data_IF_832234350517
#
_entry.id   IF_832234350517
#
_cell.length_a   1.000
_cell.length_b   1.000
_cell.length_c   1.000
_cell.angle_alpha   90.00
_cell.angle_beta   90.00
_cell.angle_gamma   90.00
#
_symmetry.space_group_name_H-M   'P 1'
#
loop_
_entity.id
_entity.type
_entity.pdbx_description
1 polymer ?
#
# COMPACT_ATOMS: atom_id res chain seq x y z
N UNK A 1 -50.98 5.16 -25.03
CA UNK A 1 -49.77 5.08 -24.71
C UNK A 1 -49.40 5.29 -23.34
N UNK A 2 -49.37 4.42 -22.06
CA UNK A 2 -48.95 4.49 -20.79
C UNK A 2 -47.81 4.70 -20.31
N UNK A 3 -47.58 5.74 -20.64
CA UNK A 3 -46.45 6.23 -19.81
C UNK A 3 -45.85 6.04 -18.13
N UNK A 4 -46.44 5.17 -17.48
CA UNK A 4 -46.73 5.11 -16.18
C UNK A 4 -46.24 3.58 -15.72
N UNK A 5 -46.70 2.50 -16.18
CA UNK A 5 -46.68 1.16 -16.10
C UNK A 5 -45.38 0.27 -15.73
N UNK A 6 -43.62 0.99 -15.79
CA UNK A 6 -42.55 0.87 -14.99
C UNK A 6 -42.25 1.23 -13.81
N UNK A 7 -42.91 1.77 -13.26
CA UNK A 7 -42.81 2.19 -11.75
C UNK A 7 -41.87 0.76 -10.85
N UNK A 8 -42.82 -0.08 -10.82
CA UNK A 8 -42.22 -1.27 -9.87
C UNK A 8 -40.93 -1.93 -10.73
N UNK A 9 -40.63 -1.54 -11.82
CA UNK A 9 -39.70 -2.38 -12.31
C UNK A 9 -38.08 -1.60 -11.56
N UNK A 10 -38.08 -0.13 -11.32
CA UNK A 10 -37.24 1.08 -10.69
C UNK A 10 -37.60 1.23 -9.12
N UNK A 11 -38.85 0.55 -8.22
CA UNK A 11 -38.98 0.66 -6.96
C UNK A 11 -38.18 -0.30 -6.44
N UNK A 12 -37.54 0.30 -5.69
CA UNK A 12 -36.63 -0.39 -4.78
C UNK A 12 -37.14 -0.75 -3.36
N UNK A 13 -38.16 -2.46 -2.98
CA UNK A 13 -38.59 -2.31 -1.57
C UNK A 13 -37.31 -1.79 -0.79
N UNK A 14 -38.02 -0.67 -0.14
CA UNK A 14 -37.39 -0.21 1.49
C UNK A 14 -38.09 -0.80 2.26
N UNK A 15 -36.98 -2.12 3.02
CA UNK A 15 -37.69 -2.88 4.38
C UNK A 15 -37.91 -1.73 5.39
N UNK A 16 -39.02 -2.51 6.12
CA UNK A 16 -39.35 -1.43 7.19
C UNK A 16 -38.25 -1.75 8.17
N UNK A 17 -37.58 -0.38 9.00
CA UNK A 17 -36.92 -0.65 10.31
C UNK A 17 -37.08 -1.58 10.91
N UNK A 18 -36.13 -2.94 11.47
CA UNK A 18 -37.02 -3.58 12.75
C UNK A 18 -36.88 -2.34 14.30
N UNK A 19 -38.30 -2.46 14.54
CA UNK A 19 -38.71 -2.31 15.53
C UNK A 19 -37.83 -2.54 16.44
N UNK A 20 -36.87 -2.53 17.15
CA UNK A 20 -35.81 -2.31 18.40
C UNK A 20 -35.63 -1.55 19.39
N UNK A 21 -35.75 -2.16 20.43
CA UNK A 21 -35.59 -1.05 21.35
C UNK A 21 -33.67 -1.13 21.99
N UNK A 22 -33.02 -1.81 20.63
CA UNK A 22 -31.24 -2.21 20.47
C UNK A 22 -30.73 -0.37 20.49
N UNK A 23 -30.07 0.13 21.71
CA UNK A 23 -29.16 1.57 21.09
C UNK A 23 -28.14 1.35 21.05
N UNK A 24 -27.39 0.17 20.58
CA UNK A 24 -26.16 -0.30 20.53
C UNK A 24 -25.53 -0.02 19.07
N UNK A 25 -24.45 0.87 18.81
CA UNK A 25 -24.18 1.41 17.52
C UNK A 25 -23.45 0.12 16.76
N UNK A 26 -24.41 -0.19 15.48
CA UNK A 26 -23.38 -1.31 14.68
C UNK A 26 -23.10 -0.58 13.60
N UNK A 27 -21.55 -1.00 13.31
CA UNK A 27 -20.81 -0.79 12.28
C UNK A 27 -21.24 -0.79 11.17
N UNK A 28 -21.45 0.69 10.00
CA UNK A 28 -22.21 0.45 8.81
C UNK A 28 -20.85 0.22 7.69
N UNK A 29 -19.73 1.24 7.76
CA UNK A 29 -19.05 1.21 7.07
C UNK A 29 -17.74 1.86 7.67
N UNK A 30 -16.36 1.50 7.10
CA UNK A 30 -15.19 2.36 7.96
C UNK A 30 -14.60 2.77 6.99
N UNK A 31 -14.04 3.85 6.35
CA UNK A 31 -13.18 4.84 5.98
C UNK A 31 -11.51 5.00 6.64
N UNK A 32 -10.23 4.10 5.31
CA UNK A 32 -8.83 4.18 6.18
C UNK A 32 -8.12 4.94 5.18
N UNK A 33 -7.64 5.84 5.86
CA UNK A 33 -6.73 6.71 5.28
C UNK A 33 -5.38 6.73 5.68
N UNK A 34 -4.66 6.12 4.70
CA UNK A 34 -2.90 5.76 5.63
C UNK A 34 -2.11 6.55 4.51
N UNK A 35 -0.96 7.59 4.99
CA UNK A 35 0.10 8.18 4.36
C UNK A 35 1.43 8.15 5.43
N UNK A 36 2.10 7.68 4.20
CA UNK A 36 3.38 7.21 4.65
C UNK A 36 4.20 8.47 4.86
N UNK A 37 4.68 8.88 5.72
CA UNK A 37 5.73 9.98 6.72
C UNK A 37 6.91 9.61 7.04
N UNK A 38 7.64 8.58 6.24
CA UNK A 38 9.11 8.71 5.85
C UNK A 38 8.97 7.11 6.83
N UNK A 39 10.48 6.76 6.84
CA UNK A 39 10.87 5.44 6.97
C UNK A 39 9.70 5.04 7.89
N UNK A 40 8.87 3.84 8.03
CA UNK A 40 7.94 3.17 8.90
C UNK A 40 6.96 3.73 9.45
N UNK A 41 6.92 5.02 9.33
CA UNK A 41 5.82 6.18 9.84
C UNK A 41 4.81 6.00 8.93
N UNK A 42 3.50 5.66 9.80
CA UNK A 42 2.50 5.40 9.10
C UNK A 42 1.37 6.90 9.94
N UNK A 43 1.08 7.73 9.34
CA UNK A 43 0.27 8.84 9.36
C UNK A 43 -1.31 7.66 8.94
N UNK A 44 -2.29 7.58 10.64
CA UNK A 44 -3.41 6.59 10.08
C UNK A 44 -4.33 7.21 10.71
N UNK A 45 -5.61 7.02 9.84
CA UNK A 45 -6.66 7.83 10.06
C UNK A 45 -8.05 6.98 9.76
N UNK A 46 -8.67 7.01 11.25
CA UNK A 46 -10.22 5.97 10.33
C UNK A 46 -11.37 6.80 10.83
N UNK A 47 -12.18 6.86 10.20
CA UNK A 47 -13.70 7.18 10.16
C UNK A 47 -14.41 6.08 10.24
N UNK A 48 -15.05 5.52 11.27
CA UNK A 48 -16.42 4.49 11.46
C UNK A 48 -17.85 5.71 11.50
N UNK A 49 -18.39 4.82 10.87
CA UNK A 49 -19.95 5.40 10.24
C UNK A 49 -20.50 4.28 10.94
N UNK A 50 -21.50 4.52 11.70
CA UNK A 50 -22.23 3.29 13.04
C UNK A 50 -23.84 3.82 12.95
N UNK A 51 -24.72 2.59 12.91
CA UNK A 51 -26.25 3.16 12.91
C UNK A 51 -26.66 2.52 14.59
N UNK A 52 -26.88 3.62 14.85
CA UNK A 52 -28.09 2.91 16.20
C UNK A 52 -29.52 2.10 15.32
N UNK A 53 -29.82 1.03 15.68
CA UNK A 53 -31.51 0.19 14.92
C UNK A 53 -31.86 0.87 15.46
N UNK A 54 -32.00 1.34 16.64
CA UNK A 54 -33.38 1.55 17.38
C UNK A 54 -33.94 3.28 17.07
N UNK A 55 -33.42 4.31 16.68
CA UNK A 55 -33.63 4.99 15.90
C UNK A 55 -33.00 5.79 14.52
N UNK A 56 -32.56 4.88 14.36
CA UNK A 56 -31.61 4.87 12.40
C UNK A 56 -30.69 5.97 12.99
N UNK A 57 -30.18 6.56 13.87
CA UNK A 57 -30.01 7.73 13.83
C UNK A 57 -28.08 7.34 13.41
N UNK A 58 -27.62 7.69 12.53
CA UNK A 58 -25.65 7.72 11.94
C UNK A 58 -24.69 8.38 13.60
N UNK A 59 -24.17 7.62 13.49
CA UNK A 59 -23.26 8.07 14.76
C UNK A 59 -21.58 8.30 13.79
N UNK A 60 -20.60 9.05 13.90
CA UNK A 60 -19.41 8.95 13.13
C UNK A 60 -18.37 9.02 14.49
N UNK A 61 -17.20 8.18 14.86
CA UNK A 61 -15.92 8.17 15.03
C UNK A 61 -14.99 8.29 14.49
N UNK A 62 -14.15 9.16 14.37
CA UNK A 62 -12.70 9.52 13.99
C UNK A 62 -11.55 8.97 14.63
N UNK A 63 -11.06 8.14 14.55
CA UNK A 63 -9.42 7.88 15.22
C UNK A 63 -8.29 8.22 14.06
N UNK A 64 -7.50 9.08 14.94
CA UNK A 64 -6.40 9.37 14.60
C UNK A 64 -5.24 8.98 15.03
N UNK A 65 -3.82 8.42 14.74
CA UNK A 65 -2.63 8.17 15.13
C UNK A 65 -1.52 9.09 13.74
N UNK A 66 -1.17 9.46 14.81
CA UNK A 66 0.68 10.15 13.70
C UNK A 66 1.71 9.33 13.49
N UNK A 67 1.88 8.71 14.63
CA UNK A 67 3.16 7.38 14.59
C UNK A 67 2.30 5.66 14.02
N UNK A 68 1.44 5.65 13.63
CA UNK A 68 0.34 4.09 13.67
C UNK A 68 1.64 3.41 13.60
N UNK A 69 1.80 1.90 14.66
CA UNK A 69 2.28 0.76 14.68
C UNK A 69 1.31 -0.11 14.38
N UNK A 70 1.45 -1.58 13.88
CA UNK A 70 0.63 -2.54 14.21
C UNK A 70 0.96 -2.85 15.93
N UNK A 71 -0.26 -3.12 16.51
CA UNK A 71 -0.76 -3.76 17.51
C UNK A 71 -0.63 -2.52 18.98
N UNK A 72 0.12 -1.93 18.37
CA UNK A 72 0.32 -0.29 19.62
C UNK A 72 -1.19 0.49 19.28
N UNK A 73 -1.55 1.62 20.41
CA UNK A 73 -3.10 2.10 20.01
C UNK A 73 -2.93 3.40 20.88
N UNK A 74 -1.69 4.21 20.27
CA UNK A 74 -1.60 5.29 20.69
C UNK A 74 -1.95 6.58 19.95
N UNK A 75 -3.30 6.64 19.21
CA UNK A 75 -3.77 7.50 18.66
C UNK A 75 -4.87 8.23 19.59
N UNK A 76 -5.44 9.19 19.24
CA UNK A 76 -6.94 9.66 19.42
C UNK A 76 -8.19 9.22 18.87
N UNK A 77 -9.11 8.97 19.53
CA UNK A 77 -10.32 9.19 19.17
C UNK A 77 -11.98 9.71 19.75
N UNK A 78 -12.57 10.04 18.97
CA UNK A 78 -13.74 11.07 19.19
C UNK A 78 -14.74 10.63 18.43
N UNK A 79 -16.19 10.26 19.14
CA UNK A 79 -16.99 10.19 18.28
C UNK A 79 -18.02 11.49 18.54
N UNK A 80 -19.19 11.37 17.64
CA UNK A 80 -19.74 12.51 17.20
C UNK A 80 -21.29 12.01 16.51
N UNK A 81 -22.30 12.38 16.88
CA UNK A 81 -23.58 12.86 16.14
C UNK A 81 -23.74 12.71 14.46
N UNK A 82 -23.87 12.26 13.28
CA UNK A 82 -24.16 12.72 12.39
C UNK A 82 -25.68 12.77 11.94
N UNK A 83 -26.43 12.34 12.65
CA UNK A 83 -27.88 12.14 12.49
C UNK A 83 -28.59 11.40 11.64
N UNK A 84 -28.48 11.60 10.37
CA UNK A 84 -29.25 11.11 8.80
C UNK A 84 -28.00 10.32 8.19
N UNK A 85 -28.15 9.53 7.29
CA UNK A 85 -27.96 8.99 6.35
C UNK A 85 -27.08 10.23 5.27
N UNK A 86 -28.03 11.36 5.10
CA UNK A 86 -27.79 12.34 4.15
C UNK A 86 -26.78 12.96 4.71
N UNK A 87 -26.65 13.30 5.81
CA UNK A 87 -25.58 14.22 6.89
C UNK A 87 -24.20 13.21 6.89
N UNK A 88 -24.08 11.74 7.27
CA UNK A 88 -23.45 10.95 6.63
C UNK A 88 -22.35 10.82 6.06
N UNK A 89 -23.10 10.51 4.59
CA UNK A 89 -22.92 10.97 3.17
C UNK A 89 -21.89 12.22 3.11
N UNK A 90 -22.62 13.59 3.34
CA UNK A 90 -22.04 15.16 3.36
C UNK A 90 -20.80 14.71 3.80
N UNK A 91 -20.41 14.32 5.34
CA UNK A 91 -19.57 14.17 6.00
C UNK A 91 -18.46 13.24 5.35
N UNK A 92 -18.40 11.97 4.91
CA UNK A 92 -17.72 11.00 4.38
C UNK A 92 -17.05 12.12 3.29
N UNK A 93 -17.35 12.78 2.27
CA UNK A 93 -17.30 13.56 1.41
C UNK A 93 -16.23 14.00 2.10
N UNK A 94 -16.42 15.30 2.78
CA UNK A 94 -15.75 16.53 3.12
C UNK A 94 -14.28 15.80 3.99
N UNK A 95 -14.44 14.83 4.63
CA UNK A 95 -13.95 13.92 5.39
C UNK A 95 -12.35 14.06 4.30
N UNK A 96 -12.93 12.94 2.85
CA UNK A 96 -12.05 12.46 2.06
C UNK A 96 -11.59 13.92 1.48
N UNK A 97 -11.78 14.51 1.39
CA UNK A 97 -11.49 15.90 0.63
C UNK A 97 -10.61 16.87 1.41
N UNK A 98 -10.69 17.08 3.22
CA UNK A 98 -9.80 17.25 3.75
C UNK A 98 -8.47 16.64 3.79
N UNK A 99 -8.61 15.36 3.56
CA UNK A 99 -7.40 14.47 3.84
C UNK A 99 -6.42 14.55 2.71
N UNK A 100 -7.32 14.34 1.45
CA UNK A 100 -7.01 14.03 0.21
C UNK A 100 -5.82 15.11 -0.49
N UNK A 101 -6.56 16.74 0.29
CA UNK A 101 -6.65 18.03 -0.10
C UNK A 101 -6.61 17.78 -1.73
N UNK A 102 -7.92 17.61 -2.35
CA UNK A 102 -8.29 17.62 -4.04
C UNK A 102 -7.70 16.56 -4.62
N UNK A 103 -6.45 15.69 -3.99
CA UNK A 103 -5.89 14.54 -4.43
C UNK A 103 -4.35 14.89 -4.54
N UNK A 104 -4.04 16.08 -4.55
CA UNK A 104 -3.00 16.65 -3.68
C UNK A 104 -1.88 15.73 -2.79
N UNK A 105 -2.69 15.41 -1.91
CA UNK A 105 -1.55 14.08 -0.85
C UNK A 105 -1.85 12.93 -1.76
N UNK A 106 -0.43 12.23 -1.30
CA UNK A 106 -0.81 10.34 -1.43
C UNK A 106 -1.08 9.94 -0.87
N UNK A 107 -2.48 9.32 -0.49
CA UNK A 107 -3.48 8.79 0.15
C UNK A 107 -3.48 7.95 -0.25
N UNK A 108 -3.44 6.46 0.69
CA UNK A 108 -4.39 5.09 0.74
C UNK A 108 -5.10 5.27 0.90
N UNK A 109 -6.79 5.06 0.56
CA UNK A 109 -8.06 5.28 1.00
C UNK A 109 -8.51 3.35 0.76
N UNK A 110 -8.75 2.95 2.49
CA UNK A 110 -9.45 1.23 1.99
C UNK A 110 -11.02 1.63 2.44
N UNK A 111 -11.68 1.67 1.63
CA UNK A 111 -12.81 1.68 2.21
C UNK A 111 -13.89 0.27 2.32
N UNK A 112 -14.21 -0.11 4.05
CA UNK A 112 -14.62 -1.65 4.61
C UNK A 112 -16.00 -1.14 4.96
N UNK A 113 -16.80 -2.15 3.87
CA UNK A 113 -18.33 -2.37 4.62
C UNK A 113 -18.41 -3.74 5.02
N UNK A 114 -19.14 -4.47 6.27
CA UNK A 114 -19.21 -5.02 6.71
C UNK A 114 -20.22 -6.15 5.20
N UNK A 115 -19.08 -7.57 5.30
CA UNK A 115 -19.60 -8.16 4.04
C UNK A 115 -19.69 -8.06 2.93
N UNK A 116 -18.69 -7.07 2.44
CA UNK A 116 -18.22 -6.70 1.34
C UNK A 116 -16.96 -6.54 0.83
N UNK A 117 -16.40 -7.11 0.05
CA UNK A 117 -14.77 -7.12 -0.22
C UNK A 117 -14.62 -5.44 -0.14
N UNK A 118 -12.96 -5.26 0.89
CA UNK A 118 -12.77 -4.05 1.13
C UNK A 118 -11.88 -3.68 -0.24
N UNK A 119 -12.97 -1.62 -0.36
CA UNK A 119 -12.09 -1.11 -1.67
C UNK A 119 -11.02 -0.32 -1.57
N UNK A 120 -9.87 -0.53 -1.95
CA UNK A 120 -8.74 0.62 -2.13
C UNK A 120 -8.24 1.20 -3.28
N UNK A 121 -8.02 2.38 -2.67
CA UNK A 121 -8.22 4.03 -4.05
C UNK A 121 -7.38 4.46 -3.15
N UNK A 122 -6.08 4.77 -4.12
CA UNK A 122 -5.04 5.05 -3.90
C UNK A 122 -4.50 6.41 -5.01
N UNK A 123 -4.89 7.58 -4.25
CA UNK A 123 -4.73 9.05 -5.16
C UNK A 123 -3.25 8.88 -6.50
N UNK A 124 -3.22 9.81 -7.51
CA UNK A 124 -2.24 9.83 -8.11
C UNK A 124 -1.24 9.94 -7.77
N UNK A 125 -0.59 10.67 -6.83
CA UNK A 125 0.44 11.17 -6.34
C UNK A 125 1.01 9.72 -5.45
N UNK A 126 -0.17 9.03 -4.71
CA UNK A 126 1.24 7.99 -4.36
C UNK A 126 1.37 6.21 -5.39
N UNK A 127 0.28 6.39 -6.57
CA UNK A 127 0.59 5.61 -7.84
C UNK A 127 2.22 6.39 -7.92
N UNK A 128 2.39 7.11 -8.46
CA UNK A 128 3.48 7.47 -9.30
C UNK A 128 4.76 7.57 -8.26
N UNK A 129 4.59 7.49 -6.98
CA UNK A 129 5.77 7.26 -6.24
C UNK A 129 6.17 6.09 -5.90
N UNK A 130 4.95 5.04 -5.58
CA UNK A 130 5.12 3.68 -6.04
C UNK A 130 5.78 3.35 -7.33
N UNK A 131 5.11 3.92 -8.41
CA UNK A 131 6.02 3.57 -9.74
C UNK A 131 7.42 3.77 -9.98
N UNK A 132 7.88 5.60 -9.39
CA UNK A 132 9.07 5.81 -8.99
C UNK A 132 10.21 4.94 -8.12
N UNK A 133 9.61 4.56 -6.88
CA UNK A 133 10.26 3.38 -6.32
C UNK A 133 10.85 2.30 -6.81
N UNK A 134 9.82 1.65 -7.63
CA UNK A 134 10.15 0.29 -8.17
C UNK A 134 11.05 0.80 -9.19
N UNK A 135 10.75 1.81 -10.01
CA UNK A 135 11.63 1.88 -11.39
C UNK A 135 13.19 1.65 -10.78
N UNK A 136 13.30 2.58 -9.90
CA UNK A 136 14.47 2.86 -9.03
C UNK A 136 15.35 1.35 -8.21
N UNK A 137 14.13 0.56 -7.84
CA UNK A 137 14.69 -0.11 -7.17
C UNK A 137 15.31 -1.59 -8.39
N UNK A 138 14.47 -1.37 -9.38
CA UNK A 138 15.02 -2.19 -10.47
C UNK A 138 15.94 -1.57 -11.36
N UNK A 139 16.76 -0.07 -11.33
CA UNK A 139 17.84 -0.21 -11.87
C UNK A 139 18.97 -0.18 -11.13
N UNK A 140 18.39 0.06 -9.41
CA UNK A 140 20.09 -0.35 -8.64
C UNK A 140 19.73 -1.98 -8.62
N UNK A 141 19.19 -2.80 -8.96
CA UNK A 141 19.23 -4.47 -8.65
C UNK A 141 20.13 -4.70 -10.46
N UNK A 142 19.79 -4.30 -11.42
CA UNK A 142 20.71 -3.87 -12.40
C UNK A 142 22.09 -3.47 -12.39
N UNK A 143 22.13 -2.88 -11.65
CA UNK A 143 23.24 -2.03 -11.28
C UNK A 143 23.97 -2.75 -10.78
N UNK A 144 23.60 -3.87 -9.61
CA UNK A 144 24.48 -4.57 -8.86
C UNK A 144 24.31 -5.57 -9.39
N UNK A 145 23.87 -6.13 -10.37
CA UNK A 145 23.93 -7.50 -11.34
C UNK A 145 24.92 -6.99 -12.20
N UNK A 146 25.14 -6.28 -12.92
CA UNK A 146 26.19 -5.78 -13.91
C UNK A 146 27.46 -5.46 -13.24
N UNK A 147 27.54 -4.83 -11.68
CA UNK A 147 28.73 -4.82 -10.98
C UNK A 147 29.31 -6.31 -10.43
N UNK A 148 28.83 -7.50 -10.16
CA UNK A 148 28.65 -8.82 -9.74
C UNK A 148 29.38 -9.07 -11.02
N UNK A 149 28.77 -9.19 -12.61
CA UNK A 149 29.31 -9.89 -13.67
C UNK A 149 30.47 -9.65 -13.74
N UNK A 150 31.14 -8.40 -13.68
CA UNK A 150 32.15 -7.62 -14.03
C UNK A 150 33.26 -8.22 -13.07
N UNK A 151 33.29 -7.86 -11.64
CA UNK A 151 34.28 -8.63 -10.84
C UNK A 151 34.13 -9.96 -11.06
N UNK A 152 33.17 -11.22 -11.68
CA UNK A 152 33.52 -12.61 -11.47
C UNK A 152 34.68 -12.37 -13.31
N UNK A 153 33.94 -11.40 -13.90
CA UNK A 153 35.25 -11.95 -15.29
C UNK A 153 36.17 -11.32 -14.62
N UNK A 154 36.83 -10.43 -14.62
CA UNK A 154 38.65 -9.91 -14.00
C UNK A 154 38.43 -11.37 -13.29
N UNK A 155 38.11 -11.61 -12.13
CA UNK A 155 39.03 -12.90 -11.45
C UNK A 155 38.49 -14.10 -12.21
N UNK A 156 38.03 -14.46 -13.41
CA UNK A 156 38.49 -15.91 -14.08
C UNK A 156 39.41 -15.12 -15.09
N UNK A 157 39.97 -13.34 -15.72
CA UNK A 157 41.11 -13.38 -16.23
C UNK A 157 42.41 -13.47 -15.39
N UNK A 158 42.08 -13.22 -14.27
CA UNK A 158 43.34 -13.23 -13.25
C UNK A 158 44.14 -14.42 -12.96
N UNK A 159 42.95 -15.83 -13.10
CA UNK A 159 43.26 -16.46 -12.80
C UNK A 159 44.13 -17.74 -14.39
N UNK A 160 43.29 -17.59 -14.90
CA UNK A 160 43.60 -17.80 -16.64
C UNK A 160 45.24 -16.97 -16.81
N UNK A 161 45.48 -15.71 -16.14
CA UNK A 161 47.04 -15.20 -16.73
C UNK A 161 47.92 -15.97 -15.73
N UNK A 162 47.63 -16.23 -14.63
CA UNK A 162 48.53 -16.76 -13.55
C UNK A 162 48.46 -18.29 -13.75
N UNK A 163 48.06 -19.12 -14.62
CA UNK A 163 47.79 -20.62 -15.06
C UNK A 163 49.22 -20.30 -16.16
N UNK A 164 49.37 -18.92 -17.23
CA UNK A 164 49.52 -19.06 -18.13
C UNK A 164 51.26 -18.70 -17.59
N UNK A 165 51.62 -18.04 -16.80
CA UNK A 165 53.02 -17.49 -15.94
C UNK A 165 53.83 -18.58 -15.78
N UNK A 166 52.59 -19.75 -14.77
CA UNK A 166 53.30 -20.72 -14.17
C UNK A 166 53.78 -21.67 -15.06
N UNK A 167 52.85 -21.90 -16.26
CA UNK A 167 54.03 -22.91 -17.62
C UNK A 167 54.40 -22.02 -18.00
N UNK A 168 54.52 -20.61 -18.58
CA UNK A 168 56.25 -20.08 -18.97
C UNK A 168 57.43 -20.34 -18.36
N UNK A 169 57.41 -20.31 -16.74
CA UNK A 169 58.44 -20.54 -16.13
C UNK A 169 58.95 -22.27 -16.38
N UNK A 170 58.04 -22.98 -15.86
CA UNK A 170 58.29 -24.66 -16.31
C UNK A 170 59.02 -24.73 -17.79
N UNK A 171 58.54 -24.04 -18.44
CA UNK A 171 59.11 -24.17 -20.01
C UNK A 171 60.39 -24.25 -20.25
N UNK A 172 60.76 -22.82 -19.39
CA UNK A 172 61.73 -22.04 -19.65
C UNK A 172 63.05 -22.67 -18.89
N UNK A 173 62.73 -23.47 -17.68
CA UNK A 173 63.53 -24.13 -17.03
C UNK A 173 64.17 -25.69 -17.58
N UNK A 174 63.40 -26.32 -18.64
CA UNK A 174 63.31 -27.25 -19.76
C UNK A 174 64.62 -27.36 -20.73
N UNK A 175 65.39 -26.52 -21.04
CA UNK A 175 66.35 -25.99 -22.04
C UNK A 175 67.75 -26.21 -21.68
N UNK A 176 67.91 -26.42 -20.44
CA UNK A 176 69.43 -26.53 -19.65
C UNK A 176 70.09 -27.68 -19.53
N UNK A 177 69.16 -28.69 -19.87
CA UNK A 177 69.55 -30.23 -19.44
C UNK A 177 69.88 -30.98 -20.64
N UNK A 178 70.45 -30.18 -21.68
CA UNK A 178 71.25 -30.98 -22.86
C UNK A 178 72.47 -31.16 -23.42
N UNK A 179 73.42 -30.24 -22.62
CA UNK A 179 74.75 -30.06 -23.10
C UNK A 179 75.97 -30.69 -21.41
N UNK A 180 76.07 -31.71 -21.38
CA UNK A 180 77.64 -32.69 -20.89
C UNK A 180 76.50 -34.27 -20.79
N UNK A 181 77.42 -35.42 -21.39
CA UNK A 181 78.50 -36.44 -21.55
C UNK A 181 78.69 -36.54 -22.94
N UNK A 182 80.21 -36.98 -22.97
CA UNK A 182 80.72 -37.52 -23.66
C UNK A 182 80.90 -38.16 -24.47
#
# INVERSE_FOLDING_TARGET
MDYWSDVQRFAKPLDRPIETIDCTPLLVEEYILETERGPGRVYYIKLSIMQRPSNCEYLGQLYVDKEYREGESNGASCRFSLGSRAQANRYIQQFTEIFTEEGRKSVRITHVVPGQPARVICTAGMRERDAKMAALQQQTLKQVLNAMNQQQQLKLQKAVQAQKEQQALADSSGTINGLITS
#
